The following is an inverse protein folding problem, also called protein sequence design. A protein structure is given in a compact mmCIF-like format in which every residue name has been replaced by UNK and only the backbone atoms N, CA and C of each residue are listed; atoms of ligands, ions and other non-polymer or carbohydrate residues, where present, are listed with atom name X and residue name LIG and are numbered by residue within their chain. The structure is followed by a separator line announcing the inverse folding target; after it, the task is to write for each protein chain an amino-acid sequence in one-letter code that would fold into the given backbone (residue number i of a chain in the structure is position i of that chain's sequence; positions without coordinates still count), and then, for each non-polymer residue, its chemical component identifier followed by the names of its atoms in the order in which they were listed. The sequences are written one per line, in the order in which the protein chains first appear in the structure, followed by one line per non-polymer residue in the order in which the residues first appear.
data_IF_068800203824
#
_entry.id   IF_068800203824
#
_cell.length_a   1.000
_cell.length_b   1.000
_cell.length_c   1.000
_cell.angle_alpha   90.00
_cell.angle_beta   90.00
_cell.angle_gamma   90.00
#
_symmetry.space_group_name_H-M   'P 1'
#
loop_
_entity.id
_entity.type
_entity.pdbx_description
1 polymer ?
#
# COMPACT_ATOMS: atom_id res chain seq x y z
N UNK A 1 17.00 24.32 9.97
CA UNK A 1 16.19 23.67 11.04
C UNK A 1 14.78 23.35 10.73
N UNK A 2 14.19 22.59 10.13
CA UNK A 2 13.09 22.26 9.40
C UNK A 2 13.14 20.91 9.34
N UNK A 3 11.88 20.18 10.24
CA UNK A 3 10.85 20.13 10.87
C UNK A 3 10.58 19.16 11.44
N UNK A 4 10.05 19.09 13.03
CA UNK A 4 9.92 18.26 13.86
C UNK A 4 8.96 17.15 13.47
N UNK A 5 8.79 16.39 12.44
CA UNK A 5 7.91 15.80 11.78
C UNK A 5 8.21 14.31 12.51
N UNK A 6 8.49 14.07 13.75
CA UNK A 6 9.18 12.80 13.84
C UNK A 6 8.24 13.04 15.51
N UNK A 7 7.79 14.02 16.29
CA UNK A 7 7.03 14.15 17.66
C UNK A 7 5.79 14.22 17.57
N UNK A 8 5.20 13.66 16.34
CA UNK A 8 3.41 13.28 16.34
C UNK A 8 3.41 12.10 16.14
N UNK A 9 4.19 10.95 15.45
CA UNK A 9 3.43 9.73 15.62
C UNK A 9 4.14 8.91 17.16
N UNK A 10 4.25 9.99 18.40
CA UNK A 10 4.10 8.76 19.60
C UNK A 10 3.16 9.56 20.44
N UNK A 11 1.85 9.04 20.21
CA UNK A 11 0.74 9.28 20.80
C UNK A 11 -0.44 8.88 20.39
N UNK A 12 -0.52 7.79 19.48
CA UNK A 12 -2.04 6.80 19.52
C UNK A 12 -1.37 5.27 19.65
N UNK A 13 -1.40 4.84 20.78
CA UNK A 13 -0.92 2.98 21.63
C UNK A 13 -2.00 2.09 20.75
N UNK A 14 -2.30 2.29 19.59
CA UNK A 14 -2.18 0.77 19.13
C UNK A 14 -1.07 0.12 18.65
N UNK A 15 -0.15 -1.01 19.28
CA UNK A 15 0.74 -1.84 19.17
C UNK A 15 0.50 -2.21 17.36
N UNK A 16 0.92 -1.17 16.79
CA UNK A 16 1.57 -1.82 15.10
C UNK A 16 1.78 -3.27 15.43
N UNK A 17 1.11 -3.71 15.19
CA UNK A 17 0.71 -5.25 15.10
C UNK A 17 1.75 -5.74 13.34
N UNK A 18 2.88 -5.34 14.06
CA UNK A 18 3.96 -5.63 12.53
C UNK A 18 3.54 -7.24 12.14
N UNK A 19 3.49 -8.29 13.43
CA UNK A 19 3.70 -9.84 13.48
C UNK A 19 2.25 -10.08 12.62
N UNK A 20 1.31 -9.42 12.93
CA UNK A 20 -0.30 -9.98 11.81
C UNK A 20 -0.14 -9.00 11.23
N UNK A 21 0.20 -7.66 10.35
CA UNK A 21 0.05 -6.95 9.61
C UNK A 21 1.25 -7.26 8.49
N UNK A 22 2.48 -7.43 8.59
CA UNK A 22 3.62 -7.48 8.35
C UNK A 22 3.92 -6.09 7.54
N UNK A 23 3.79 -4.95 7.78
CA UNK A 23 4.67 -3.54 7.77
C UNK A 23 4.52 -3.04 9.00
N UNK A 24 6.05 -1.89 8.90
CA UNK A 24 6.40 -1.68 9.89
C UNK A 24 6.18 0.15 9.83
N UNK A 25 5.38 0.55 11.02
CA UNK A 25 5.58 1.97 11.14
C UNK A 25 6.57 3.37 10.62
N UNK A 26 6.87 3.02 8.95
CA UNK A 26 7.74 4.45 8.64
C UNK A 26 7.32 4.57 7.05
N UNK A 27 7.59 5.29 6.38
CA UNK A 27 7.02 5.59 4.65
C UNK A 27 7.49 4.21 3.91
N UNK A 28 6.96 4.00 3.44
CA UNK A 28 6.53 2.69 2.86
C UNK A 28 7.36 3.22 1.14
N UNK A 29 8.56 2.50 0.77
CA UNK A 29 9.24 2.66 -0.35
C UNK A 29 8.35 1.77 -1.46
N UNK A 30 7.36 2.52 -2.59
CA UNK A 30 6.23 1.51 -2.96
C UNK A 30 6.38 1.93 -4.36
N UNK A 31 7.38 0.68 -4.90
CA UNK A 31 6.50 1.09 -6.40
C UNK A 31 5.48 0.33 -7.07
N UNK A 32 4.64 0.66 -8.03
CA UNK A 32 3.65 0.24 -8.71
C UNK A 32 3.82 0.46 -10.12
N UNK A 33 2.71 -0.55 -10.47
CA UNK A 33 2.57 -0.33 -12.10
C UNK A 33 1.41 -1.07 -12.32
N UNK A 34 0.51 -0.25 -13.26
CA UNK A 34 -0.83 -0.82 -13.85
C UNK A 34 -0.79 -2.69 -14.17
N UNK A 35 -1.69 -2.89 -13.76
CA UNK A 35 -1.26 -4.11 -14.23
C UNK A 35 -2.27 -5.07 -14.78
N UNK A 36 -1.49 -5.22 -16.27
CA UNK A 36 -2.10 -5.64 -17.60
C UNK A 36 -3.46 -6.68 -17.95
N UNK A 37 -3.16 -7.42 -16.27
CA UNK A 37 -4.07 -8.30 -16.03
C UNK A 37 -5.36 -8.20 -15.30
N UNK A 38 -5.36 -6.63 -15.33
CA UNK A 38 -6.35 -6.52 -14.32
C UNK A 38 -7.37 -5.90 -15.16
N UNK A 39 -8.55 -6.17 -15.42
CA UNK A 39 -9.50 -5.48 -16.23
C UNK A 39 -9.56 -4.24 -15.67
N UNK A 40 -9.13 -3.21 -16.73
CA UNK A 40 -9.12 -1.79 -16.74
C UNK A 40 -10.33 -1.68 -17.54
N UNK A 41 -11.58 -1.22 -16.97
CA UNK A 41 -12.32 -0.62 -17.81
C UNK A 41 -12.16 0.72 -17.17
N UNK A 42 -12.18 1.46 -18.06
CA UNK A 42 -11.71 2.97 -18.63
C UNK A 42 -13.01 3.75 -17.50
N UNK A 43 -13.91 3.26 -17.26
CA UNK A 43 -15.44 4.24 -16.80
C UNK A 43 -15.18 3.47 -15.19
N UNK A 44 -14.65 2.61 -14.64
CA UNK A 44 -14.18 1.59 -12.89
C UNK A 44 -13.07 2.89 -12.61
N UNK A 45 -13.97 3.62 -11.21
CA UNK A 45 -13.10 4.46 -10.16
C UNK A 45 -12.07 3.58 -10.04
N UNK A 46 -11.91 2.50 -9.96
CA UNK A 46 -10.62 1.72 -9.49
C UNK A 46 -9.49 1.00 -10.65
N UNK A 47 -8.55 1.12 -10.30
CA UNK A 47 -7.91 0.64 -11.78
C UNK A 47 -6.62 -0.85 -10.74
N UNK A 48 -6.74 -1.95 -11.02
CA UNK A 48 -5.82 -2.51 -10.54
C UNK A 48 -4.45 -2.47 -11.30
N UNK A 49 -3.34 -2.29 -10.00
CA UNK A 49 -2.16 -2.00 -9.76
C UNK A 49 -1.41 -3.21 -9.45
N UNK A 50 -0.30 -3.34 -9.94
CA UNK A 50 1.21 -4.52 -9.34
C UNK A 50 1.58 -3.32 -8.21
N UNK A 51 1.80 -3.71 -7.33
CA UNK A 51 2.70 -2.96 -6.34
C UNK A 51 3.62 -3.66 -5.46
N UNK A 52 4.83 -3.32 -5.50
CA UNK A 52 6.04 -3.73 -4.78
C UNK A 52 6.75 -2.89 -3.57
N UNK A 53 6.97 -3.56 -2.07
CA UNK A 53 7.19 -2.79 -1.54
C UNK A 53 9.12 -3.38 -1.52
N UNK A 54 9.97 -2.02 -1.44
CA UNK A 54 11.33 -2.16 -1.67
C UNK A 54 11.83 -2.00 -0.14
N UNK A 55 10.95 -1.36 0.74
CA UNK A 55 11.13 -1.32 1.92
C UNK A 55 11.57 -2.96 2.82
N UNK A 56 11.26 -4.25 1.83
CA UNK A 56 11.33 -5.37 2.77
C UNK A 56 9.80 -5.51 3.50
N UNK A 57 9.09 -4.80 3.69
CA UNK A 57 7.92 -4.81 4.22
C UNK A 57 6.89 -6.05 3.18
N UNK A 58 5.65 -6.68 4.05
CA UNK A 58 5.20 -7.26 3.40
C UNK A 58 3.38 -7.26 3.89
N UNK A 59 3.03 -7.32 3.18
CA UNK A 59 0.93 -6.91 2.97
C UNK A 59 0.60 -8.27 3.40
N UNK A 60 0.61 -8.41 4.75
CA UNK A 60 -0.38 -9.95 5.46
C UNK A 60 -1.83 -8.80 5.47
N UNK A 61 -2.08 -7.52 6.28
CA UNK A 61 -3.03 -7.05 6.39
C UNK A 61 -3.07 -6.11 5.23
N UNK A 62 -4.28 -5.86 3.84
CA UNK A 62 -4.33 -5.18 3.14
C UNK A 62 -5.02 -3.95 3.36
N UNK A 63 -5.76 -3.83 4.62
CA UNK A 63 -6.41 -2.95 5.56
C UNK A 63 -5.67 -1.45 6.22
N UNK A 64 -4.60 -2.56 6.73
CA UNK A 64 -3.99 -1.82 7.50
C UNK A 64 -2.92 -1.03 6.83
N UNK A 65 -2.15 -1.81 5.12
CA UNK A 65 -1.65 -1.12 4.21
C UNK A 65 -2.31 0.01 3.60
N UNK A 66 -3.59 0.45 3.62
CA UNK A 66 -4.45 1.10 2.88
C UNK A 66 -4.81 2.47 3.76
N UNK A 67 -4.74 1.79 5.17
CA UNK A 67 -4.23 3.21 5.82
C UNK A 67 -3.20 4.01 5.71
N UNK A 68 -2.24 3.15 6.01
CA UNK A 68 -0.87 3.78 5.72
C UNK A 68 -0.54 4.73 4.60
N UNK A 69 -0.63 3.89 3.37
CA UNK A 69 -1.29 4.38 2.00
C UNK A 69 -1.94 6.03 1.69
N UNK A 70 -2.78 5.84 2.51
CA UNK A 70 -3.63 6.92 2.54
C UNK A 70 -3.40 8.09 3.57
N UNK A 71 -2.17 8.01 4.09
CA UNK A 71 -1.89 8.75 5.30
C UNK A 71 -0.93 9.09 4.86
N UNK A 72 0.08 8.61 3.93
CA UNK A 72 1.34 9.00 3.07
C UNK A 72 1.55 9.51 2.08
N UNK A 73 0.55 9.16 1.54
CA UNK A 73 0.40 9.51 -0.19
C UNK A 73 -0.88 9.71 -0.52
N UNK A 74 -2.11 10.06 0.62
CA UNK A 74 -3.33 9.62 -0.37
C UNK A 74 -4.02 9.40 -1.06
N UNK A 75 -3.52 7.60 -0.74
CA UNK A 75 -3.78 6.51 -1.82
C UNK A 75 -5.59 5.79 -1.42
N UNK A 76 -6.22 5.93 -2.21
CA UNK A 76 -7.65 5.09 -2.06
C UNK A 76 -7.48 3.59 -2.41
N UNK A 77 -6.78 2.81 -1.16
CA UNK A 77 -6.70 1.18 -2.18
C UNK A 77 -8.13 0.99 -1.64
N UNK A 78 -8.30 0.10 -2.26
CA UNK A 78 -9.81 -0.83 -2.28
C UNK A 78 -9.47 -2.15 -1.15
N UNK A 79 -9.89 -1.86 0.00
CA UNK A 79 -9.58 -2.99 0.82
C UNK A 79 -10.67 -4.40 0.83
N UNK A 80 -11.66 -3.79 0.74
CA UNK A 80 -13.24 -4.60 -0.04
C UNK A 80 -12.94 -5.64 -1.54
N UNK A 81 -11.77 -5.20 -2.41
CA UNK A 81 -11.94 -6.04 -3.82
C UNK A 81 -10.86 -7.26 -3.39
N UNK A 82 -11.02 -8.30 -4.01
CA UNK A 82 -9.89 -9.32 -4.44
C UNK A 82 -8.49 -9.04 -4.42
N UNK A 83 -7.38 -9.22 -3.97
CA UNK A 83 -6.19 -8.72 -3.67
C UNK A 83 -5.34 -9.86 -3.62
N UNK A 84 -3.76 -10.28 -4.02
CA UNK A 84 -3.49 -11.34 -4.32
C UNK A 84 -1.86 -11.03 -4.30
N UNK A 85 -0.79 -11.96 -3.95
CA UNK A 85 0.37 -12.06 -3.95
C UNK A 85 0.79 -12.94 -4.83
N UNK A 86 1.69 -12.32 -5.29
CA UNK A 86 3.16 -13.22 -6.35
C UNK A 86 4.14 -13.11 -5.94
N UNK A 87 4.96 -14.00 -5.81
CA UNK A 87 6.65 -14.73 -5.80
C UNK A 87 7.13 -13.90 -6.81
N UNK A 88 8.22 -13.40 -6.69
CA UNK A 88 8.88 -13.18 -8.18
C UNK A 88 10.28 -14.36 -7.52
N UNK A 89 10.79 -14.46 -8.48
CA UNK A 89 12.18 -15.12 -8.18
C UNK A 89 13.50 -14.83 -7.94
N UNK A 90 13.08 -13.31 -7.49
CA UNK A 90 14.37 -12.51 -6.74
C UNK A 90 13.91 -12.39 -5.06
N UNK A 91 12.82 -12.86 -4.25
CA UNK A 91 12.54 -12.68 -3.55
C UNK A 91 11.38 -11.69 -3.11
N UNK A 92 11.05 -10.74 -3.82
CA UNK A 92 10.45 -9.68 -4.22
C UNK A 92 8.77 -10.31 -4.42
N UNK A 93 8.19 -9.91 -3.12
CA UNK A 93 6.72 -9.82 -3.13
C UNK A 93 6.18 -8.94 -4.05
N UNK A 94 4.99 -9.17 -5.33
CA UNK A 94 4.34 -8.21 -6.00
C UNK A 94 3.16 -8.88 -5.21
N UNK A 95 2.53 -7.35 -4.93
CA UNK A 95 1.02 -7.68 -4.66
C UNK A 95 -0.19 -6.75 -5.61
N UNK A 96 -1.24 -7.67 -6.36
CA UNK A 96 -2.28 -7.05 -7.30
C UNK A 96 -3.37 -6.45 -6.13
N UNK A 97 -3.47 -5.46 -6.40
CA UNK A 97 -4.51 -4.59 -5.47
C UNK A 97 -5.19 -3.90 -6.37
N UNK A 98 -6.24 -2.88 -5.88
CA UNK A 98 -7.05 -2.27 -6.52
C UNK A 98 -6.89 -0.55 -5.97
N UNK A 99 -6.58 0.45 -6.51
CA UNK A 99 -6.05 1.55 -5.60
C UNK A 99 -7.45 2.59 -7.01
N UNK A 100 -7.83 3.61 -5.87
CA UNK A 100 -8.89 4.75 -6.71
C UNK A 100 -8.15 5.54 -7.74
N UNK A 101 -8.13 5.41 -9.00
CA UNK A 101 -7.79 6.62 -9.99
C UNK A 101 -7.31 7.80 -9.50
N UNK A 102 -8.25 9.05 -9.24
CA UNK A 102 -7.99 9.63 -8.79
C UNK A 102 -7.57 10.10 -7.56
N UNK A 103 -6.85 8.64 -6.62
CA UNK A 103 -6.09 9.20 -5.81
C UNK A 103 -4.29 8.48 -5.83
N UNK A 104 -4.34 8.28 -7.38
CA UNK A 104 -3.14 7.59 -8.07
C UNK A 104 -2.17 8.91 -8.93
N UNK A 105 -3.19 9.88 -9.71
CA UNK A 105 -3.30 11.36 -10.53
C UNK A 105 -3.12 12.36 -9.15
N UNK A 106 -2.06 12.70 -8.48
CA UNK A 106 -1.68 14.37 -8.04
C UNK A 106 -2.45 14.99 -8.84
#
# INVERSE_FOLDING_TARGET
MIDDLDEYAKAHGIKHDVERTGLKEHVHEVRWEPNPYATDSPRSPYIGVSVTLDCGCEINDLCAFAAQMKEQRGWNVASSGGWGSSGRPEGKRTYSLRVRRKSLTD
#
